data_IF_622724464994
#
_entry.id   IF_622724464994
#
_cell.length_a   1.000
_cell.length_b   1.000
_cell.length_c   1.000
_cell.angle_alpha   90.00
_cell.angle_beta   90.00
_cell.angle_gamma   90.00
#
_symmetry.space_group_name_H-M   'P 1'
#
loop_
_entity.id
_entity.type
_entity.pdbx_description
1 polymer ?
#
# COMPACT_ATOMS: atom_id res chain seq x y z
N UNK A 1 -55.60 -21.90 26.76
CA UNK A 1 -55.26 -22.23 28.54
C UNK A 1 -56.05 -20.95 28.68
N UNK A 2 -57.07 -21.43 29.49
CA UNK A 2 -57.69 -20.20 30.55
C UNK A 2 -56.51 -19.41 31.18
N UNK A 3 -56.22 -18.05 30.91
CA UNK A 3 -55.32 -17.20 31.45
C UNK A 3 -55.79 -16.47 32.79
N UNK A 4 -54.97 -17.88 33.52
CA UNK A 4 -55.08 -17.27 35.11
C UNK A 4 -54.77 -15.96 35.47
N UNK A 5 -55.73 -15.23 36.02
CA UNK A 5 -55.57 -14.21 36.46
C UNK A 5 -54.49 -13.63 37.75
N UNK A 6 -53.38 -13.49 37.51
CA UNK A 6 -52.44 -13.63 38.90
C UNK A 6 -52.92 -12.72 39.83
N UNK A 7 -53.28 -11.88 39.18
CA UNK A 7 -52.72 -9.94 40.07
C UNK A 7 -54.63 -10.04 40.76
N UNK A 8 -55.65 -10.91 40.24
CA UNK A 8 -56.71 -10.62 41.02
C UNK A 8 -56.72 -12.08 42.07
N UNK A 9 -55.78 -12.98 41.68
CA UNK A 9 -55.99 -14.02 42.87
C UNK A 9 -54.82 -13.65 43.99
N UNK A 10 -53.84 -12.57 43.38
CA UNK A 10 -52.70 -11.98 44.75
C UNK A 10 -53.70 -11.07 45.50
N UNK A 11 -54.82 -10.40 44.45
CA UNK A 11 -55.52 -9.27 45.74
C UNK A 11 -56.16 -10.06 46.16
N UNK A 12 -57.14 -11.13 45.68
CA UNK A 12 -58.00 -11.78 46.86
C UNK A 12 -57.96 -12.77 48.13
N UNK A 13 -56.27 -13.28 47.48
CA UNK A 13 -55.66 -13.69 49.06
C UNK A 13 -55.22 -12.85 50.05
N UNK A 14 -54.66 -11.39 49.49
CA UNK A 14 -53.89 -10.29 50.42
C UNK A 14 -55.16 -10.14 51.31
N UNK A 15 -56.54 -9.59 50.79
CA UNK A 15 -57.57 -9.15 51.18
C UNK A 15 -57.94 -10.26 52.40
N UNK A 16 -58.31 -11.49 52.51
CA UNK A 16 -58.06 -12.51 53.44
C UNK A 16 -57.11 -12.57 54.76
N UNK A 17 -55.95 -12.23 54.22
CA UNK A 17 -54.99 -12.53 54.92
C UNK A 17 -54.88 -11.10 56.03
N UNK A 18 -55.30 -9.61 55.82
CA UNK A 18 -55.16 -8.85 55.97
C UNK A 18 -56.63 -8.30 57.16
N UNK A 19 -57.63 -8.85 56.37
CA UNK A 19 -58.55 -9.05 57.59
C UNK A 19 -60.03 -10.33 56.88
N UNK A 20 -60.58 -11.26 57.59
CA UNK A 20 -60.72 -12.24 57.35
C UNK A 20 -62.30 -12.62 57.71
N UNK A 21 -62.88 -12.07 56.29
CA UNK A 21 -64.39 -11.76 56.44
C UNK A 21 -64.60 -13.11 55.35
N UNK A 22 -66.45 -13.45 55.76
CA UNK A 22 -66.64 -14.48 55.33
C UNK A 22 -67.35 -14.05 53.60
N UNK A 23 -67.31 -12.49 52.94
CA UNK A 23 -67.34 -11.94 52.22
C UNK A 23 -65.64 -12.17 51.18
N UNK A 24 -65.10 -11.56 52.04
CA UNK A 24 -63.28 -12.12 51.43
C UNK A 24 -63.42 -13.34 51.35
N UNK A 25 -63.37 -14.35 51.76
CA UNK A 25 -63.66 -15.83 51.89
C UNK A 25 -64.24 -16.25 50.87
N UNK A 26 -65.47 -15.69 50.53
CA UNK A 26 -66.08 -16.53 49.45
C UNK A 26 -65.59 -15.80 48.13
N UNK A 27 -64.74 -14.70 47.68
CA UNK A 27 -64.20 -14.08 46.89
C UNK A 27 -63.19 -15.01 46.01
N UNK A 28 -62.19 -15.21 47.55
CA UNK A 28 -60.88 -15.82 47.32
C UNK A 28 -61.36 -17.62 46.88
N UNK A 29 -62.42 -17.91 47.45
CA UNK A 29 -62.95 -19.47 46.55
C UNK A 29 -63.29 -19.67 45.50
N UNK A 30 -64.46 -18.39 45.10
CA UNK A 30 -64.41 -18.19 43.69
C UNK A 30 -62.86 -18.34 42.45
N UNK A 31 -62.15 -17.51 43.24
CA UNK A 31 -61.34 -16.82 42.09
C UNK A 31 -59.77 -18.51 42.41
N UNK A 32 -59.72 -19.06 43.40
CA UNK A 32 -58.66 -20.54 43.83
C UNK A 32 -59.79 -21.69 43.88
N UNK A 33 -60.15 -21.78 42.50
CA UNK A 33 -60.99 -22.88 41.86
C UNK A 33 -59.60 -23.93 41.71
N UNK A 34 -60.10 -25.25 42.07
CA UNK A 34 -59.23 -26.44 42.49
C UNK A 34 -58.46 -26.62 40.66
N UNK A 35 -59.05 -25.97 39.59
CA UNK A 35 -58.14 -26.62 38.39
C UNK A 35 -57.27 -24.80 38.46
N UNK A 36 -57.41 -23.77 39.10
CA UNK A 36 -56.39 -22.81 39.35
C UNK A 36 -55.24 -23.28 39.77
N UNK A 37 -55.74 -23.71 40.97
CA UNK A 37 -54.56 -24.25 41.64
C UNK A 37 -53.65 -25.44 41.49
N UNK A 38 -54.31 -26.23 40.59
CA UNK A 38 -53.09 -27.35 39.35
C UNK A 38 -52.33 -26.93 38.16
N UNK A 39 -53.05 -25.80 37.49
CA UNK A 39 -52.86 -24.97 36.89
C UNK A 39 -51.29 -24.11 36.94
N UNK A 40 -51.55 -23.56 38.55
CA UNK A 40 -50.34 -22.72 39.14
C UNK A 40 -49.46 -24.22 39.31
N UNK A 41 -49.52 -25.20 40.04
CA UNK A 41 -48.32 -26.39 40.22
C UNK A 41 -47.54 -26.85 39.28
N UNK A 42 -48.77 -27.15 38.55
CA UNK A 42 -48.04 -27.46 36.63
C UNK A 42 -46.87 -26.28 36.45
N UNK A 43 -47.54 -24.87 36.48
CA UNK A 43 -46.51 -23.96 36.03
C UNK A 43 -45.51 -23.73 36.84
N UNK A 44 -45.19 -24.21 38.28
CA UNK A 44 -44.26 -24.19 39.03
C UNK A 44 -43.39 -25.04 38.52
N UNK A 45 -43.95 -26.42 38.48
CA UNK A 45 -43.36 -27.47 38.27
C UNK A 45 -42.29 -27.27 36.80
N UNK A 46 -43.13 -27.05 35.65
CA UNK A 46 -42.43 -26.18 34.27
C UNK A 46 -40.98 -25.41 34.70
N UNK A 47 -41.61 -24.44 35.50
CA UNK A 47 -40.99 -23.53 35.78
C UNK A 47 -39.27 -23.57 36.46
N UNK A 48 -39.17 -24.46 37.48
CA UNK A 48 -38.30 -25.57 37.67
C UNK A 48 -37.25 -26.00 37.30
N UNK A 49 -38.53 -27.13 36.11
CA UNK A 49 -37.55 -27.67 35.35
C UNK A 49 -36.94 -27.00 34.61
N UNK A 50 -37.35 -25.72 33.88
CA UNK A 50 -36.48 -24.73 33.04
C UNK A 50 -35.10 -24.10 34.05
N UNK A 51 -35.74 -23.48 34.84
CA UNK A 51 -34.46 -22.94 36.39
C UNK A 51 -33.67 -23.69 36.35
N UNK A 52 -33.52 -25.52 36.00
CA UNK A 52 -32.52 -26.16 36.23
C UNK A 52 -31.67 -26.54 35.13
N UNK A 53 -32.35 -26.42 34.00
CA UNK A 53 -32.01 -26.75 32.31
C UNK A 53 -31.04 -25.79 32.05
N UNK A 54 -31.60 -24.18 32.72
CA UNK A 54 -30.86 -23.07 32.48
C UNK A 54 -29.54 -22.99 33.16
N UNK A 55 -29.69 -23.32 34.45
CA UNK A 55 -28.56 -23.64 35.60
C UNK A 55 -27.20 -24.43 34.62
N UNK A 56 -27.61 -25.91 34.21
CA UNK A 56 -26.69 -26.60 33.44
C UNK A 56 -26.47 -25.44 32.37
N UNK A 57 -26.93 -25.04 31.47
CA UNK A 57 -26.68 -24.83 30.17
C UNK A 57 -25.04 -23.43 30.86
N UNK A 58 -25.99 -22.54 31.46
CA UNK A 58 -24.86 -21.40 31.83
C UNK A 58 -23.49 -22.14 32.62
N UNK A 59 -23.45 -23.16 33.20
CA UNK A 59 -22.37 -23.98 33.78
C UNK A 59 -21.29 -24.85 32.36
N UNK A 60 -21.98 -24.91 31.29
CA UNK A 60 -21.68 -25.78 30.26
C UNK A 60 -20.75 -24.34 29.56
N UNK A 61 -21.62 -22.97 29.45
CA UNK A 61 -21.03 -21.75 28.99
C UNK A 61 -19.26 -21.73 29.67
N UNK A 62 -19.82 -21.53 31.09
CA UNK A 62 -19.03 -20.40 31.75
C UNK A 62 -18.07 -21.85 31.61
N UNK A 63 -17.43 -22.68 31.49
CA UNK A 63 -16.37 -23.98 31.09
C UNK A 63 -16.12 -23.70 29.60
N UNK A 64 -16.57 -23.55 28.87
CA UNK A 64 -16.46 -23.70 27.51
C UNK A 64 -15.81 -21.80 27.27
N UNK A 65 -16.13 -20.91 27.78
CA UNK A 65 -15.51 -19.60 27.89
C UNK A 65 -14.47 -20.02 28.87
N UNK A 66 -14.15 -20.08 29.74
CA UNK A 66 -13.15 -20.69 30.63
C UNK A 66 -11.99 -21.20 29.70
N UNK A 67 -12.53 -22.23 29.04
CA UNK A 67 -10.92 -22.83 27.81
C UNK A 67 -10.75 -21.93 26.88
N UNK A 68 -11.60 -21.17 26.28
CA UNK A 68 -11.30 -20.14 25.60
C UNK A 68 -10.70 -19.00 26.05
N UNK A 69 -10.61 -18.83 27.06
CA UNK A 69 -9.95 -17.65 27.54
C UNK A 69 -8.41 -17.85 27.90
N UNK A 70 -8.18 -19.32 28.41
CA UNK A 70 -6.62 -20.01 28.31
C UNK A 70 -6.19 -20.25 27.00
N UNK A 71 -7.05 -20.65 26.09
CA UNK A 71 -6.69 -20.58 24.38
C UNK A 71 -5.88 -19.01 24.07
N UNK A 72 -6.73 -18.31 24.22
CA UNK A 72 -6.77 -16.68 23.75
C UNK A 72 -5.12 -16.74 24.22
N UNK A 73 -4.90 -16.60 25.74
CA UNK A 73 -3.69 -16.12 26.14
C UNK A 73 -2.93 -16.84 25.79
N UNK A 74 -3.00 -18.62 25.72
CA UNK A 74 -1.86 -19.27 24.71
C UNK A 74 -1.32 -18.51 23.90
N UNK A 75 -2.52 -17.83 22.55
CA UNK A 75 -2.47 -18.02 21.19
C UNK A 75 -1.42 -15.87 21.17
N UNK A 76 -2.18 -15.08 22.45
CA UNK A 76 -1.53 -13.83 22.54
C UNK A 76 0.30 -14.35 23.10
N UNK A 77 0.69 -14.75 23.92
CA UNK A 77 1.77 -15.09 24.30
C UNK A 77 2.64 -15.46 23.33
N UNK A 78 2.01 -16.63 22.26
CA UNK A 78 2.83 -16.88 21.21
C UNK A 78 3.07 -16.38 20.07
N UNK A 79 1.90 -15.33 19.43
CA UNK A 79 2.17 -14.36 18.99
C UNK A 79 3.01 -13.11 19.13
N UNK A 80 3.47 -12.77 20.84
CA UNK A 80 4.08 -12.05 21.42
C UNK A 80 5.50 -12.14 21.20
N UNK A 81 5.76 -13.87 21.54
CA UNK A 81 7.02 -14.38 21.04
C UNK A 81 7.53 -14.21 19.87
N UNK A 82 6.78 -14.97 18.98
CA UNK A 82 6.29 -14.83 17.30
C UNK A 82 7.13 -12.99 17.25
N UNK A 83 6.53 -12.13 17.43
CA UNK A 83 6.54 -10.95 17.44
C UNK A 83 7.83 -10.12 17.60
N UNK A 84 8.55 -11.04 18.73
CA UNK A 84 9.58 -11.06 19.35
C UNK A 84 11.35 -11.22 18.19
N UNK A 85 10.71 -12.23 17.94
CA UNK A 85 11.23 -13.02 16.88
C UNK A 85 11.71 -12.84 15.64
N UNK A 86 10.67 -11.78 15.22
CA UNK A 86 10.49 -11.52 14.22
C UNK A 86 11.03 -9.90 14.26
N UNK A 87 10.98 -9.57 14.85
CA UNK A 87 11.87 -8.32 15.49
C UNK A 87 13.24 -8.09 15.21
N UNK A 88 14.07 -9.71 15.52
CA UNK A 88 15.19 -10.15 15.39
C UNK A 88 15.10 -10.53 14.06
N UNK A 89 14.22 -11.10 13.61
CA UNK A 89 14.74 -11.44 12.03
C UNK A 89 13.89 -10.08 10.97
N UNK A 90 13.57 -9.05 11.11
CA UNK A 90 13.73 -8.09 10.49
C UNK A 90 15.32 -7.65 10.45
N UNK A 91 16.13 -8.00 10.64
CA UNK A 91 17.79 -8.12 9.82
C UNK A 91 17.58 -8.44 8.65
N UNK A 92 16.70 -8.22 7.90
CA UNK A 92 16.47 -8.50 6.38
C UNK A 92 17.57 -7.07 5.25
N UNK A 93 18.81 -8.26 5.48
CA UNK A 93 19.94 -7.23 5.31
C UNK A 93 20.49 -7.99 4.27
N UNK A 94 20.39 -7.85 2.78
CA UNK A 94 21.40 -8.54 1.61
C UNK A 94 22.70 -7.98 1.93
N UNK A 95 23.60 -8.83 1.26
CA UNK A 95 24.92 -8.75 0.98
C UNK A 95 25.60 -7.78 -0.03
N UNK A 96 24.64 -7.45 -0.68
CA UNK A 96 24.77 -6.00 -1.95
C UNK A 96 23.29 -5.11 -2.01
N UNK A 97 23.56 -4.03 -1.60
CA UNK A 97 22.51 -3.41 -1.49
C UNK A 97 21.99 -3.48 -3.11
N UNK A 98 20.21 -3.57 -3.22
CA UNK A 98 19.95 -3.50 -4.33
C UNK A 98 19.75 -2.74 -5.23
N UNK A 99 19.59 -1.41 -4.68
CA UNK A 99 19.94 -0.18 -5.60
C UNK A 99 21.22 -0.22 -6.28
N UNK A 100 21.96 0.53 -4.90
CA UNK A 100 23.48 0.88 -5.58
C UNK A 100 24.37 0.19 -5.71
N UNK A 101 23.94 -1.32 -5.26
CA UNK A 101 25.67 -2.14 -5.66
C UNK A 101 26.64 -2.28 -4.82
N UNK A 102 26.43 -1.02 -3.16
CA UNK A 102 27.16 -1.13 -2.71
C UNK A 102 27.46 -2.25 -1.49
N UNK A 103 28.24 -3.32 -1.06
CA UNK A 103 28.63 -3.71 -0.18
C UNK A 103 28.08 -3.64 1.03
N UNK A 104 27.05 -4.53 1.83
CA UNK A 104 27.06 -3.97 3.25
C UNK A 104 28.73 -4.22 3.86
N UNK A 105 28.17 -2.74 5.03
CA UNK A 105 29.50 -3.09 6.23
C UNK A 105 29.19 -3.16 7.49
N UNK A 106 28.14 -2.65 8.20
CA UNK A 106 27.58 -2.56 9.26
C UNK A 106 26.18 -2.46 9.33
N UNK A 107 25.58 -2.82 11.23
CA UNK A 107 24.25 -2.06 11.28
C UNK A 107 24.73 -0.50 12.28
N UNK A 108 23.60 0.21 11.94
CA UNK A 108 24.10 1.55 12.56
C UNK A 108 22.77 1.96 13.26
N UNK A 109 22.89 2.23 14.29
CA UNK A 109 21.40 3.49 14.96
C UNK A 109 21.23 4.37 14.25
N UNK A 110 19.81 4.83 14.05
CA UNK A 110 19.30 5.76 12.74
C UNK A 110 18.51 6.35 14.18
N UNK A 111 18.35 7.87 14.10
CA UNK A 111 17.78 8.39 15.17
C UNK A 111 16.22 7.78 14.66
N UNK A 112 15.83 7.80 13.63
CA UNK A 112 14.16 7.91 13.48
C UNK A 112 13.89 5.83 12.83
N UNK A 113 14.84 5.46 12.34
CA UNK A 113 14.35 4.22 11.50
C UNK A 113 15.00 2.74 12.56
N UNK A 114 15.61 3.29 13.55
CA UNK A 114 16.27 2.25 14.65
C UNK A 114 17.41 1.75 14.19
N UNK A 115 17.71 0.52 14.61
CA UNK A 115 19.25 -0.01 14.24
C UNK A 115 19.01 -0.39 12.43
N UNK A 116 19.43 0.18 11.59
CA UNK A 116 19.31 0.17 10.55
C UNK A 116 20.88 -0.71 9.45
N UNK A 117 20.37 -1.59 8.72
CA UNK A 117 21.92 -2.02 7.85
C UNK A 117 22.32 -0.96 6.44
N UNK A 118 23.65 -0.79 6.67
CA UNK A 118 24.31 0.38 6.20
C UNK A 118 25.09 -0.61 4.88
N UNK A 119 25.56 0.16 4.34
CA UNK A 119 26.53 0.03 2.80
C UNK A 119 27.41 0.84 2.02
N UNK A 120 28.52 0.47 1.55
CA UNK A 120 29.44 1.06 1.07
C UNK A 120 30.85 1.05 2.20
N UNK A 121 31.63 1.38 3.27
CA UNK A 121 32.74 1.43 3.49
C UNK A 121 33.21 2.22 4.95
N UNK A 122 34.16 1.82 5.54
CA UNK A 122 34.78 2.40 6.41
C UNK A 122 34.95 4.00 6.17
N UNK A 123 34.90 4.71 5.54
CA UNK A 123 34.62 6.00 5.20
C UNK A 123 33.71 6.51 5.18
N UNK A 124 32.53 6.01 4.50
CA UNK A 124 31.14 6.54 4.37
C UNK A 124 30.32 5.19 4.32
N UNK A 125 28.70 5.30 5.02
CA UNK A 125 28.21 4.02 5.29
C UNK A 125 26.80 4.52 4.41
N UNK A 126 25.83 4.02 3.84
CA UNK A 126 24.75 4.26 3.52
C UNK A 126 23.35 3.27 3.74
N UNK A 127 22.27 3.91 4.15
CA UNK A 127 21.21 3.04 3.91
C UNK A 127 20.68 2.62 2.82
N UNK A 128 20.17 1.73 2.57
CA UNK A 128 19.84 0.88 1.20
C UNK A 128 18.37 2.09 0.92
N UNK A 129 18.41 2.62 -0.74
CA UNK A 129 17.98 3.90 -0.79
C UNK A 129 16.19 3.86 -0.81
N UNK A 130 15.22 4.37 -0.47
CA UNK A 130 14.01 4.73 -0.64
C UNK A 130 13.30 6.08 -1.48
N UNK A 131 12.44 5.27 -2.01
CA UNK A 131 11.58 5.96 -3.00
C UNK A 131 10.87 7.31 -2.31
N UNK A 132 11.23 8.42 -2.70
CA UNK A 132 10.90 10.07 -2.18
C UNK A 132 9.22 9.94 -3.00
N UNK A 133 7.97 11.10 -2.28
CA UNK A 133 7.39 11.47 -2.70
C UNK A 133 7.42 11.62 -4.74
N UNK A 134 8.45 12.30 -5.02
CA UNK A 134 8.60 12.39 -6.43
C UNK A 134 8.93 11.77 -6.96
N UNK A 135 9.15 10.53 -6.55
CA UNK A 135 9.37 9.58 -7.51
C UNK A 135 10.87 9.19 -7.76
N UNK A 136 12.07 9.99 -6.98
CA UNK A 136 13.34 9.92 -6.85
C UNK A 136 13.84 8.73 -5.65
N UNK A 137 14.93 8.48 -5.52
CA UNK A 137 15.57 7.46 -4.86
C UNK A 137 16.72 8.17 -3.86
N UNK A 138 16.33 8.42 -2.82
CA UNK A 138 17.48 8.95 -1.92
C UNK A 138 18.10 7.65 -1.02
N UNK A 139 19.26 7.98 -0.19
CA UNK A 139 19.64 7.22 0.91
C UNK A 139 20.15 8.19 2.22
N UNK A 140 19.93 8.10 3.30
CA UNK A 140 20.76 8.41 4.73
C UNK A 140 22.36 7.81 4.65
N UNK A 141 23.08 9.22 4.81
CA UNK A 141 24.30 8.85 5.04
C UNK A 141 25.15 9.03 6.39
N UNK A 142 25.79 8.40 6.84
CA UNK A 142 26.49 8.55 7.79
C UNK A 142 27.79 7.94 7.62
N UNK A 143 28.20 9.15 8.31
CA UNK A 143 30.01 9.84 8.08
C UNK A 143 30.68 9.33 9.17
N UNK A 144 31.89 8.47 9.01
CA UNK A 144 32.25 8.03 10.10
C UNK A 144 33.67 8.61 10.58
N UNK A 145 33.95 9.26 9.59
CA UNK A 145 35.34 10.31 9.95
C UNK A 145 34.30 11.31 11.44
N UNK A 146 33.12 11.62 11.03
CA UNK A 146 31.92 12.85 11.89
C UNK A 146 31.91 11.91 12.96
N UNK A 147 31.51 10.17 12.55
CA UNK A 147 30.61 9.91 13.79
C UNK A 147 29.28 9.99 13.49
N UNK A 148 28.69 10.55 12.43
CA UNK A 148 27.23 10.62 12.77
C UNK A 148 26.72 11.17 11.24
N UNK A 149 24.95 10.80 11.64
CA UNK A 149 24.14 10.86 10.21
C UNK A 149 24.35 12.36 9.52
N UNK A 150 24.47 12.43 8.59
CA UNK A 150 24.34 13.64 7.89
C UNK A 150 23.12 13.76 6.78
N UNK A 151 22.75 14.99 6.17
CA UNK A 151 21.88 15.33 5.21
C UNK A 151 21.98 14.09 4.40
N UNK A 152 20.38 13.60 4.13
CA UNK A 152 20.25 12.30 3.18
C UNK A 152 21.06 13.08 1.76
N UNK A 153 21.46 12.05 1.12
CA UNK A 153 22.06 12.13 -0.59
C UNK A 153 20.75 11.59 -1.96
N UNK A 154 20.76 12.79 -2.33
CA UNK A 154 20.08 12.10 -3.67
C UNK A 154 20.32 11.30 -4.58
N UNK A 155 20.01 10.22 -5.27
CA UNK A 155 21.07 9.47 -5.99
C UNK A 155 21.18 9.84 -7.78
N UNK A 156 19.93 10.75 -7.98
CA UNK A 156 19.66 11.15 -9.29
C UNK A 156 18.80 9.80 -10.08
N UNK A 157 18.91 8.64 -9.14
CA UNK A 157 18.06 7.79 -9.93
C UNK A 157 16.81 7.91 -9.58
N UNK A 158 15.93 7.24 -10.96
CA UNK A 158 14.15 7.31 -11.10
C UNK A 158 14.30 6.39 -11.83
N UNK A 159 12.89 5.29 -11.22
CA UNK A 159 12.26 4.62 -12.12
C UNK A 159 11.86 4.47 -13.37
N UNK A 160 12.09 4.17 -14.30
CA UNK A 160 11.51 4.33 -15.92
C UNK A 160 10.77 3.31 -16.09
N UNK A 161 9.38 3.79 -16.54
CA UNK A 161 8.07 2.77 -16.71
C UNK A 161 8.91 2.11 -18.24
N UNK A 162 8.52 1.11 -18.54
CA UNK A 162 8.44 0.24 -20.13
C UNK A 162 8.12 1.04 -21.13
N UNK A 163 7.29 1.49 -20.62
CA UNK A 163 6.49 2.78 -22.08
C UNK A 163 7.62 3.66 -21.94
N UNK A 164 8.23 4.32 -21.34
CA UNK A 164 9.27 5.48 -21.42
C UNK A 164 10.49 4.96 -21.99
N UNK A 165 10.85 3.55 -21.87
CA UNK A 165 11.77 2.97 -21.91
C UNK A 165 11.94 2.67 -23.84
N UNK A 166 10.45 2.07 -23.78
CA UNK A 166 10.38 1.65 -25.70
C UNK A 166 10.65 2.79 -26.35
N UNK A 167 9.80 4.18 -25.62
CA UNK A 167 10.07 5.70 -26.18
C UNK A 167 11.40 5.98 -26.74
N UNK A 168 12.47 5.95 -25.87
CA UNK A 168 13.70 6.35 -25.48
C UNK A 168 14.58 5.54 -26.90
N UNK A 169 14.63 4.21 -26.99
CA UNK A 169 14.80 3.00 -27.65
C UNK A 169 14.41 3.49 -29.20
N UNK A 170 12.75 3.49 -29.21
CA UNK A 170 12.88 4.13 -31.00
C UNK A 170 13.28 5.47 -31.36
N UNK A 171 13.42 6.52 -29.96
CA UNK A 171 14.15 7.50 -30.80
C UNK A 171 15.52 7.72 -30.75
N UNK A 172 15.98 6.80 -30.30
CA UNK A 172 17.68 6.32 -30.54
C UNK A 172 17.66 5.69 -31.81
N UNK A 173 17.17 5.06 -31.98
CA UNK A 173 16.78 4.33 -33.61
C UNK A 173 16.47 5.23 -34.94
N UNK A 174 15.51 6.16 -34.17
CA UNK A 174 15.54 7.27 -35.45
C UNK A 174 16.73 8.26 -35.58
N UNK A 175 17.03 8.50 -34.54
CA UNK A 175 18.42 9.53 -34.59
C UNK A 175 19.65 8.99 -35.09
N UNK A 176 19.71 7.56 -35.00
CA UNK A 176 21.04 6.71 -35.92
C UNK A 176 20.35 6.52 -37.36
N UNK A 177 19.40 5.96 -37.74
CA UNK A 177 18.72 6.66 -38.91
C UNK A 177 19.11 7.93 -39.88
N UNK A 178 18.93 8.84 -38.93
CA UNK A 178 18.83 10.09 -39.37
C UNK A 178 20.41 10.36 -39.67
N UNK A 179 21.36 9.91 -38.35
CA UNK A 179 22.76 10.26 -38.51
C UNK A 179 23.71 9.83 -39.69
N UNK A 180 22.88 8.51 -40.10
CA UNK A 180 23.14 7.53 -41.30
C UNK A 180 22.70 8.18 -42.60
N UNK A 181 21.63 9.13 -42.83
CA UNK A 181 21.36 9.13 -44.00
C UNK A 181 21.62 10.48 -44.59
N UNK A 182 22.56 9.98 -46.00
CA UNK A 182 23.36 10.97 -46.50
C UNK A 182 22.39 11.31 -47.65
N UNK A 183 22.05 12.93 -47.75
CA UNK A 183 21.72 13.91 -48.56
C UNK A 183 22.62 13.79 -49.86
N UNK A 184 22.45 13.02 -51.16
CA UNK A 184 23.07 13.34 -52.27
C UNK A 184 23.14 14.91 -53.23
N UNK A 185 23.95 15.47 -53.46
CA UNK A 185 23.86 16.67 -54.42
C UNK A 185 22.94 16.48 -55.82
N UNK A 186 22.25 17.55 -55.88
CA UNK A 186 22.03 17.68 -57.48
C UNK A 186 23.46 17.25 -58.42
N UNK A 187 23.64 16.04 -59.54
CA UNK A 187 24.72 15.98 -60.28
C UNK A 187 25.21 17.06 -61.23
N UNK A 188 24.99 18.31 -60.88
CA UNK A 188 25.50 19.57 -61.57
C UNK A 188 26.48 20.26 -60.68
N UNK A 189 26.29 19.73 -58.83
CA UNK A 189 26.67 20.55 -58.34
C UNK A 189 28.08 20.00 -57.67
N UNK A 190 28.84 20.30 -56.22
CA UNK A 190 30.01 19.65 -55.79
C UNK A 190 30.44 20.38 -54.73
N UNK A 191 31.20 19.84 -53.78
CA UNK A 191 31.06 20.83 -52.51
C UNK A 191 32.41 21.17 -52.88
N UNK A 192 33.19 22.40 -52.80
CA UNK A 192 34.17 23.40 -52.67
C UNK A 192 34.76 23.57 -51.35
N UNK A 193 36.09 23.08 -50.31
CA UNK A 193 36.34 24.12 -49.44
C UNK A 193 37.20 25.20 -50.11
N UNK A 194 36.69 26.25 -48.80
CA UNK A 194 37.03 27.54 -48.86
C UNK A 194 35.96 28.33 -49.46
N UNK A 195 35.43 29.80 -48.72
CA UNK A 195 34.69 30.20 -49.13
C UNK A 195 35.93 31.47 -49.19
N UNK A 196 36.11 32.41 -50.49
CA UNK A 196 37.27 33.94 -49.94
C UNK A 196 36.74 34.81 -49.25
N UNK A 197 35.81 34.36 -48.26
CA UNK A 197 35.26 35.33 -46.71
C UNK A 197 35.52 34.58 -45.68
N UNK A 198 35.48 33.43 -45.40
CA UNK A 198 35.74 32.70 -44.49
C UNK A 198 36.29 30.83 -44.91
N UNK A 199 37.76 30.86 -44.44
CA UNK A 199 38.13 30.31 -44.96
C UNK A 199 38.46 28.79 -44.03
N UNK A 200 37.88 28.82 -42.81
CA UNK A 200 38.11 27.73 -41.81
C UNK A 200 37.00 26.60 -41.40
N UNK A 201 35.77 26.80 -41.89
CA UNK A 201 34.41 25.96 -41.61
C UNK A 201 32.97 25.83 -42.92
N UNK A 202 33.38 26.44 -44.17
CA UNK A 202 32.08 26.16 -44.70
C UNK A 202 32.78 25.49 -46.09
N UNK A 203 32.42 24.36 -46.51
CA UNK A 203 31.97 23.88 -47.91
C UNK A 203 30.82 24.75 -48.26
N UNK A 204 31.44 25.68 -49.57
CA UNK A 204 30.58 25.86 -50.70
C UNK A 204 29.79 25.09 -51.67
N UNK A 205 28.74 24.77 -52.02
CA UNK A 205 28.23 24.19 -53.11
C UNK A 205 28.27 25.04 -54.37
N UNK A 206 29.66 24.74 -55.56
CA UNK A 206 29.66 25.67 -56.44
C UNK A 206 29.02 24.21 -57.73
N UNK A 207 28.99 24.87 -58.85
CA UNK A 207 28.40 24.81 -60.46
C UNK A 207 29.56 23.80 -60.77
N UNK A 208 30.03 22.61 -61.33
CA UNK A 208 30.65 22.25 -62.11
C UNK A 208 30.66 22.58 -63.34
N UNK A 209 31.92 22.96 -64.05
CA UNK A 209 32.46 23.49 -65.35
C UNK A 209 31.40 24.75 -65.85
N UNK A 210 31.67 25.83 -65.00
CA UNK A 210 30.94 27.18 -65.59
C UNK A 210 29.85 27.06 -66.15
N UNK A 211 28.97 26.17 -65.12
CA UNK A 211 27.33 25.96 -64.97
C UNK A 211 26.78 27.47 -64.41
N UNK A 212 25.67 28.04 -64.57
CA UNK A 212 24.83 28.68 -63.64
C UNK A 212 24.78 28.69 -62.43
N UNK A 213 24.75 29.36 -61.39
CA UNK A 213 23.86 29.10 -60.00
C UNK A 213 23.15 28.59 -59.89
N UNK A 214 22.39 27.70 -59.03
CA UNK A 214 21.04 27.47 -58.39
C UNK A 214 19.93 28.77 -58.06
N UNK A 215 18.98 28.31 -58.58
CA UNK A 215 17.70 29.07 -58.56
C UNK A 215 17.11 28.47 -56.99
N UNK A 216 16.37 29.31 -56.25
CA UNK A 216 15.66 29.13 -54.94
C UNK A 216 15.27 27.96 -55.18
N UNK A 217 14.25 28.08 -56.10
CA UNK A 217 13.43 26.65 -56.28
C UNK A 217 13.82 25.54 -56.30
N UNK A 218 15.23 25.43 -57.00
CA UNK A 218 16.17 24.26 -57.37
C UNK A 218 16.22 23.65 -56.26
N UNK A 219 16.86 24.21 -55.48
CA UNK A 219 17.69 23.95 -53.79
C UNK A 219 16.21 23.33 -53.23
N UNK A 220 14.96 24.73 -53.29
CA UNK A 220 13.87 23.83 -52.37
C UNK A 220 13.29 22.59 -52.60
N UNK A 221 13.17 21.97 -54.28
CA UNK A 221 12.99 21.15 -54.40
C UNK A 221 13.71 19.86 -54.19
N UNK A 222 15.21 20.11 -54.08
CA UNK A 222 16.14 19.01 -54.17
C UNK A 222 15.88 18.84 -52.68
N UNK A 223 16.14 19.83 -51.38
CA UNK A 223 15.81 19.72 -50.21
C UNK A 223 14.31 18.84 -49.39
N UNK A 224 13.19 19.33 -50.68
CA UNK A 224 11.52 18.36 -50.00
C UNK A 224 11.78 17.24 -50.10
N UNK A 225 12.81 16.88 -52.10
CA UNK A 225 13.13 15.58 -51.98
C UNK A 225 13.56 14.94 -51.19
N UNK A 226 14.75 14.99 -50.62
CA UNK A 226 15.52 14.76 -48.75
C UNK A 226 14.68 14.59 -47.97
N UNK A 227 13.40 14.88 -48.06
CA UNK A 227 12.56 15.18 -47.20
C UNK A 227 12.39 16.09 -45.96
N UNK A 228 13.23 17.16 -46.07
CA UNK A 228 13.68 18.48 -45.30
C UNK A 228 12.32 19.66 -46.17
N UNK A 229 11.39 19.66 -44.71
CA UNK A 229 10.53 20.94 -44.81
C UNK A 229 10.96 21.84 -44.54
N UNK A 230 10.89 22.49 -45.32
CA UNK A 230 11.37 24.21 -45.31
C UNK A 230 9.58 25.11 -44.81
N UNK A 231 10.39 25.60 -43.25
CA UNK A 231 8.83 27.16 -43.32
C UNK A 231 9.24 28.16 -44.14
N UNK A 232 8.14 28.38 -44.49
CA UNK A 232 8.07 29.76 -45.53
C UNK A 232 8.55 29.26 -46.92
N UNK A 233 6.77 30.12 -47.57
CA UNK A 233 6.39 30.56 -48.75
C UNK A 233 5.22 31.37 -49.02
#
# INVERSE_FOLDING_TARGET
MSKINYQALREAAVAIETVATPQKLLAFRMKATPQVVLALLDEQERNQQYIKQRDQENEEIALTVGKLRVELEEVKQHAEKLSETKAVRNQWRPDICPITGRTFFMWIEHPTLGNVPTYGGPLDSYTIPTKDGDGEFSCEHYDHDFGGWVESECLGLYLIDDREQCRVYELEERVKELETREVHLPTRYGLRYGHPINDDERHVMIPKENGCWLYLADLEHALRVAGIRIKGG
#
